data_IF_674448885201
#
_entry.id   IF_674448885201
#
_cell.length_a   1.000
_cell.length_b   1.000
_cell.length_c   1.000
_cell.angle_alpha   90.00
_cell.angle_beta   90.00
_cell.angle_gamma   90.00
#
_symmetry.space_group_name_H-M   'P 1'
#
loop_
_entity.id
_entity.type
_entity.pdbx_description
1 polymer ?
#
# COMPACT_ATOMS: atom_id res chain seq x y z
N UNK A 1 -81.98 -18.69 32.52
CA UNK A 1 -81.38 -19.80 31.60
C UNK A 1 -80.27 -18.19 30.52
N UNK A 2 -78.99 -18.66 30.83
CA UNK A 2 -77.69 -18.16 30.34
C UNK A 2 -76.10 -19.33 30.51
N UNK A 3 -76.17 -20.24 31.27
CA UNK A 3 -75.08 -20.88 31.23
C UNK A 3 -74.51 -21.67 30.51
N UNK A 4 -75.54 -22.20 29.35
CA UNK A 4 -75.09 -22.72 28.47
C UNK A 4 -74.16 -22.31 27.16
N UNK A 5 -73.89 -20.80 27.33
CA UNK A 5 -73.10 -20.45 25.64
C UNK A 5 -71.62 -20.06 26.81
N UNK A 6 -71.72 -20.05 28.05
CA UNK A 6 -70.57 -19.16 28.19
C UNK A 6 -69.21 -20.01 27.97
N UNK A 7 -69.82 -21.26 28.74
CA UNK A 7 -68.43 -22.86 28.20
C UNK A 7 -68.00 -23.15 26.86
N UNK A 8 -68.89 -22.81 25.88
CA UNK A 8 -68.52 -23.07 24.09
C UNK A 8 -67.55 -21.85 24.21
N UNK A 9 -67.79 -20.71 24.55
CA UNK A 9 -67.40 -19.48 23.81
C UNK A 9 -65.65 -19.34 25.08
N UNK A 10 -65.98 -19.54 25.95
CA UNK A 10 -64.37 -19.64 26.93
C UNK A 10 -63.34 -20.65 26.26
N UNK A 11 -63.79 -22.05 26.12
CA UNK A 11 -63.56 -23.06 25.35
C UNK A 11 -62.41 -22.62 24.10
N UNK A 12 -63.72 -21.70 23.12
CA UNK A 12 -62.71 -21.22 22.43
C UNK A 12 -61.45 -19.93 22.20
N UNK A 13 -62.04 -19.47 23.46
CA UNK A 13 -60.76 -18.49 24.00
C UNK A 13 -59.98 -19.00 24.82
N UNK A 14 -60.01 -20.00 25.19
CA UNK A 14 -58.09 -20.47 25.35
C UNK A 14 -57.63 -21.33 24.47
N UNK A 15 -58.63 -22.13 23.51
CA UNK A 15 -57.79 -22.37 22.13
C UNK A 15 -57.18 -21.40 21.55
N UNK A 16 -58.02 -20.11 21.37
CA UNK A 16 -57.39 -19.02 20.47
C UNK A 16 -55.70 -17.97 21.10
N UNK A 17 -56.18 -18.04 22.36
CA UNK A 17 -54.75 -17.84 23.67
C UNK A 17 -54.20 -19.21 23.54
N UNK A 18 -54.74 -20.23 23.71
CA UNK A 18 -52.91 -21.69 22.60
C UNK A 18 -52.50 -21.23 21.81
N UNK A 19 -52.85 -20.52 20.70
CA UNK A 19 -52.78 -20.58 19.30
C UNK A 19 -51.78 -19.35 19.24
N UNK A 20 -52.21 -18.56 19.83
CA UNK A 20 -51.47 -17.32 19.80
C UNK A 20 -50.15 -17.28 20.03
N UNK A 21 -50.35 -18.16 21.54
CA UNK A 21 -48.74 -18.65 22.23
C UNK A 21 -47.99 -19.82 21.75
N UNK A 22 -48.51 -21.11 20.78
CA UNK A 22 -48.09 -21.65 20.50
C UNK A 22 -47.12 -21.25 18.73
N UNK A 23 -47.85 -20.27 18.08
CA UNK A 23 -47.63 -19.19 16.84
C UNK A 23 -46.42 -19.15 16.86
N UNK A 24 -45.99 -18.40 17.55
CA UNK A 24 -44.59 -17.60 17.55
C UNK A 24 -43.46 -18.43 18.03
N UNK A 25 -43.65 -19.57 18.82
CA UNK A 25 -42.46 -21.23 19.12
C UNK A 25 -42.38 -21.65 17.59
N UNK A 26 -43.40 -21.26 16.75
CA UNK A 26 -42.85 -22.32 15.45
C UNK A 26 -42.90 -21.28 14.33
N UNK A 27 -42.84 -20.18 14.12
CA UNK A 27 -41.88 -18.90 13.35
C UNK A 27 -40.87 -18.27 13.50
N UNK A 28 -40.71 -18.68 14.84
CA UNK A 28 -39.06 -18.00 15.04
C UNK A 28 -38.30 -18.79 14.49
N UNK A 29 -37.32 -18.35 13.25
CA UNK A 29 -36.34 -18.37 13.30
C UNK A 29 -35.44 -19.63 13.41
N UNK A 30 -35.29 -20.67 12.52
CA UNK A 30 -34.10 -21.03 11.90
C UNK A 30 -33.02 -20.28 11.52
N UNK A 31 -32.68 -19.78 12.29
CA UNK A 31 -31.15 -19.30 12.03
C UNK A 31 -30.57 -20.17 11.09
N UNK A 32 -30.74 -19.94 10.02
CA UNK A 32 -29.92 -20.86 8.96
C UNK A 32 -28.55 -20.50 9.21
N UNK A 33 -27.79 -21.49 10.40
CA UNK A 33 -26.18 -20.74 10.46
C UNK A 33 -25.84 -21.56 9.04
N UNK A 34 -26.00 -20.33 8.06
CA UNK A 34 -25.29 -20.95 6.60
C UNK A 34 -23.57 -21.39 7.01
N UNK A 35 -23.42 -22.64 6.86
CA UNK A 35 -22.22 -23.31 7.25
C UNK A 35 -21.30 -23.05 6.11
N UNK A 36 -20.36 -22.02 6.45
CA UNK A 36 -19.13 -21.72 5.46
C UNK A 36 -18.57 -23.23 4.94
N UNK A 37 -18.64 -23.36 3.60
CA UNK A 37 -17.81 -24.20 2.97
C UNK A 37 -16.96 -23.39 2.31
N UNK A 38 -16.36 -22.20 2.31
CA UNK A 38 -15.24 -21.80 1.18
C UNK A 38 -15.48 -20.33 1.30
N UNK A 39 -14.14 -19.79 0.85
CA UNK A 39 -13.55 -18.43 0.54
C UNK A 39 -13.48 -18.17 -1.13
N UNK A 40 -13.88 -16.84 -1.67
CA UNK A 40 -13.75 -16.54 -2.69
C UNK A 40 -12.96 -14.99 -2.38
N UNK A 41 -11.56 -14.83 -2.57
CA UNK A 41 -11.07 -13.22 -2.48
C UNK A 41 -11.30 -12.76 -3.77
N UNK A 42 -11.52 -11.26 -3.72
CA UNK A 42 -11.00 -10.34 -5.03
C UNK A 42 -10.46 -9.42 -4.62
N UNK A 43 -9.94 -8.64 -6.05
CA UNK A 43 -8.89 -7.07 -4.97
C UNK A 43 -7.24 -7.88 -4.26
N UNK A 44 -6.90 -9.10 -4.39
CA UNK A 44 -5.45 -9.41 -3.92
C UNK A 44 -4.72 -8.91 -5.05
N UNK A 45 -4.24 -7.89 -4.55
CA UNK A 45 -2.58 -7.75 -5.34
C UNK A 45 -1.46 -7.27 -4.61
N UNK A 46 -1.58 -7.17 -3.47
CA UNK A 46 0.24 -7.01 -2.87
C UNK A 46 0.48 -8.67 -2.22
N UNK A 47 -0.90 -9.53 -1.89
CA UNK A 47 -0.40 -10.72 -1.32
C UNK A 47 -1.19 -11.86 -1.94
N UNK A 48 -0.67 -12.93 -2.26
CA UNK A 48 -2.11 -14.12 -2.99
C UNK A 48 -3.10 -13.68 -2.10
N UNK A 49 -4.40 -14.69 -2.57
CA UNK A 49 -5.31 -14.66 -1.43
C UNK A 49 -5.94 -15.76 -0.45
N UNK A 50 -4.61 -16.64 -0.75
CA UNK A 50 -4.31 -18.11 0.46
C UNK A 50 -3.83 -16.92 1.56
N UNK A 51 -2.67 -15.74 1.49
CA UNK A 51 -1.97 -15.46 2.45
C UNK A 51 -2.71 -14.43 3.34
N UNK A 52 -3.90 -13.93 2.79
CA UNK A 52 -4.98 -13.12 3.34
C UNK A 52 -5.73 -13.82 4.28
N UNK A 53 -6.16 -15.30 4.00
CA UNK A 53 -6.60 -16.48 4.56
C UNK A 53 -6.05 -16.67 5.82
N UNK A 54 -4.49 -17.53 5.14
CA UNK A 54 -3.58 -17.52 6.71
C UNK A 54 -3.74 -16.96 7.56
N UNK A 55 -3.75 -15.33 7.18
CA UNK A 55 -3.27 -14.88 8.26
C UNK A 55 -4.78 -14.58 9.11
N UNK A 56 -5.83 -14.79 8.81
CA UNK A 56 -6.90 -14.64 9.72
C UNK A 56 -6.76 -16.05 10.73
N UNK A 57 -5.67 -16.83 10.48
CA UNK A 57 -5.92 -18.61 11.17
C UNK A 57 -7.07 -19.52 10.35
N UNK A 58 -7.68 -18.64 9.87
CA UNK A 58 -8.65 -20.18 8.80
C UNK A 58 -8.42 -21.21 8.51
N UNK A 59 -8.62 -22.12 8.50
CA UNK A 59 -7.90 -23.63 7.66
C UNK A 59 -9.06 -24.10 7.27
N UNK A 60 -9.61 -24.02 5.72
CA UNK A 60 -10.33 -24.41 4.68
C UNK A 60 -10.46 -25.71 4.73
N UNK A 61 -8.37 -26.28 4.75
CA UNK A 61 -7.98 -27.81 4.35
C UNK A 61 -8.61 -28.76 5.18
N UNK A 62 -8.78 -27.85 6.22
CA UNK A 62 -9.05 -28.60 7.74
C UNK A 62 -10.87 -28.80 7.97
N UNK A 63 -11.79 -27.98 6.98
CA UNK A 63 -12.87 -27.21 7.41
C UNK A 63 -13.16 -26.61 8.63
N UNK A 64 -12.14 -26.10 8.77
CA UNK A 64 -12.14 -25.53 10.04
C UNK A 64 -12.60 -24.00 9.81
N UNK A 65 -13.61 -23.22 9.68
CA UNK A 65 -14.42 -22.00 8.96
C UNK A 65 -14.56 -21.07 10.67
N UNK A 66 -13.79 -19.97 10.34
CA UNK A 66 -14.00 -19.21 11.68
C UNK A 66 -15.67 -18.65 11.92
N UNK A 67 -16.13 -18.34 12.79
CA UNK A 67 -17.76 -17.14 12.17
C UNK A 67 -17.43 -16.28 11.44
N UNK A 68 -18.25 -15.69 10.99
CA UNK A 68 -18.06 -14.76 9.95
C UNK A 68 -17.73 -13.55 10.19
N UNK A 69 -18.31 -12.57 11.89
CA UNK A 69 -17.71 -11.40 12.51
C UNK A 69 -15.89 -11.85 12.91
N UNK A 70 -15.90 -13.01 12.99
CA UNK A 70 -14.54 -13.53 13.82
C UNK A 70 -13.53 -13.35 12.58
N UNK A 71 -13.77 -13.78 11.28
CA UNK A 71 -13.50 -13.78 10.02
C UNK A 71 -13.19 -11.76 9.35
N UNK A 72 -14.30 -11.48 9.23
CA UNK A 72 -14.53 -9.63 8.88
C UNK A 72 -13.47 -8.72 10.00
N UNK A 73 -13.54 -9.70 11.65
CA UNK A 73 -12.24 -8.36 12.37
C UNK A 73 -11.06 -8.84 12.04
N UNK A 74 -10.54 -10.23 11.73
CA UNK A 74 -9.76 -10.62 11.21
C UNK A 74 -8.87 -9.85 10.33
N UNK A 75 -9.44 -10.14 9.30
CA UNK A 75 -9.30 -9.32 7.67
C UNK A 75 -9.37 -7.65 7.70
N UNK A 76 -10.29 -7.07 8.38
CA UNK A 76 -9.99 -5.68 8.63
C UNK A 76 -8.69 -5.58 9.40
N UNK A 77 -8.39 -6.09 10.54
CA UNK A 77 -6.98 -5.83 11.17
C UNK A 77 -5.83 -6.03 10.77
N UNK A 78 -5.77 -6.55 9.31
CA UNK A 78 -4.86 -6.94 8.48
C UNK A 78 -3.85 -5.80 7.85
N UNK A 79 -2.72 -5.70 8.01
CA UNK A 79 -1.87 -4.19 7.84
C UNK A 79 -2.15 -3.40 6.64
N UNK A 80 -2.28 -4.03 5.26
CA UNK A 80 -2.50 -3.84 4.13
C UNK A 80 -3.79 -3.34 3.70
N UNK A 81 -5.11 -4.41 4.02
CA UNK A 81 -6.43 -3.77 4.03
C UNK A 81 -6.54 -2.48 3.91
N UNK A 82 -7.51 -1.87 3.52
CA UNK A 82 -7.96 -0.51 3.69
C UNK A 82 -9.28 -0.82 3.95
N UNK A 83 -10.24 -1.53 3.08
CA UNK A 83 -11.49 -1.48 3.24
C UNK A 83 -11.83 -3.08 2.82
N UNK A 84 -13.29 -3.51 2.95
CA UNK A 84 -13.19 -4.74 3.11
C UNK A 84 -15.00 -5.19 3.36
N UNK A 85 -15.36 -5.94 2.24
CA UNK A 85 -16.40 -6.67 1.94
C UNK A 85 -16.86 -7.62 1.89
N UNK A 86 -17.59 -8.36 2.46
CA UNK A 86 -18.30 -9.93 2.68
C UNK A 86 -19.41 -10.21 2.58
N UNK A 87 -19.96 -11.09 1.75
CA UNK A 87 -20.94 -11.23 1.53
C UNK A 87 -21.23 -12.91 1.28
N UNK A 88 -22.27 -13.53 1.98
CA UNK A 88 -22.80 -14.91 1.50
C UNK A 88 -23.28 -14.58 0.04
N UNK A 89 -22.98 -15.93 -0.36
CA UNK A 89 -23.39 -16.69 -1.48
C UNK A 89 -23.89 -17.86 -1.49
N UNK A 90 -24.80 -18.35 -2.39
CA UNK A 90 -25.30 -19.51 -2.24
C UNK A 90 -24.66 -20.66 -2.52
N UNK A 91 -24.52 -21.64 -1.86
CA UNK A 91 -23.74 -23.02 -1.25
C UNK A 91 -23.06 -23.05 0.30
N UNK A 92 -23.08 -21.41 0.22
CA UNK A 92 -22.40 -21.72 1.88
C UNK A 92 -20.63 -20.68 1.31
N UNK A 93 -20.28 -20.61 0.28
CA UNK A 93 -18.96 -19.68 -0.14
C UNK A 93 -18.99 -18.05 0.43
N UNK A 94 -18.09 -17.89 1.38
CA UNK A 94 -18.01 -16.25 1.47
C UNK A 94 -17.56 -15.54 0.32
N UNK A 95 -18.14 -14.46 -0.13
CA UNK A 95 -17.15 -14.04 -1.37
C UNK A 95 -16.63 -12.36 -0.54
N UNK A 96 -15.44 -12.48 -0.72
CA UNK A 96 -14.72 -11.19 0.03
C UNK A 96 -14.24 -10.16 -1.25
N UNK A 97 -14.41 -9.07 -1.01
CA UNK A 97 -13.74 -8.03 -1.93
C UNK A 97 -13.03 -7.48 -0.82
N UNK A 98 -11.67 -7.35 -1.47
CA UNK A 98 -10.84 -6.64 -0.93
C UNK A 98 -10.05 -5.43 -1.23
N UNK A 99 -10.21 -4.12 -0.86
CA UNK A 99 -9.28 -2.84 -1.22
C UNK A 99 -8.00 -2.60 -0.13
N UNK A 100 -7.24 -3.46 -1.08
CA UNK A 100 -5.55 -2.34 -0.42
C UNK A 100 -5.22 -0.93 -0.60
N UNK A 101 -4.47 -0.90 0.91
CA UNK A 101 -3.65 0.33 0.84
C UNK A 101 -3.03 -0.14 -0.51
N UNK A 102 -3.01 1.98 -1.14
CA UNK A 102 -1.82 1.98 -1.70
C UNK A 102 -0.37 2.44 -0.92
N UNK A 103 0.64 1.37 -1.93
CA UNK A 103 2.04 1.79 -1.53
C UNK A 103 2.91 2.59 -2.41
N UNK A 104 3.13 3.51 -1.93
CA UNK A 104 3.97 4.73 -2.49
C UNK A 104 5.27 4.96 -2.38
N UNK A 105 6.10 4.07 -1.41
CA UNK A 105 7.38 4.35 -1.32
C UNK A 105 7.48 3.03 0.20
N UNK A 106 8.81 2.67 0.23
CA UNK A 106 9.26 2.33 0.73
C UNK A 106 10.46 2.74 1.77
N UNK A 107 10.69 3.53 3.18
CA UNK A 107 11.39 3.77 4.25
C UNK A 107 12.38 2.67 4.79
N UNK A 108 13.61 3.12 4.72
CA UNK A 108 14.65 2.60 5.46
C UNK A 108 15.03 3.39 6.62
N UNK A 109 15.16 2.90 7.80
CA UNK A 109 15.57 3.83 8.90
C UNK A 109 15.87 2.71 9.62
N UNK A 110 17.61 2.55 10.02
CA UNK A 110 18.39 1.85 10.48
C UNK A 110 18.50 0.34 10.18
N UNK A 111 18.10 -0.60 10.33
CA UNK A 111 18.40 -1.83 9.69
C UNK A 111 16.94 -2.42 9.36
N UNK A 112 16.01 -1.57 9.63
CA UNK A 112 14.20 -2.27 9.27
C UNK A 112 14.16 -1.19 8.42
N UNK A 113 13.21 -1.87 7.40
CA UNK A 113 12.32 -1.34 5.97
C UNK A 113 11.18 -1.88 6.28
N UNK A 114 10.65 -0.63 5.81
CA UNK A 114 8.70 -0.49 5.98
C UNK A 114 7.76 0.34 4.60
N UNK A 115 7.27 -0.06 4.30
CA UNK A 115 6.28 0.19 3.42
C UNK A 115 5.09 1.78 3.98
N UNK A 116 5.33 2.56 3.10
CA UNK A 116 5.11 3.80 3.04
C UNK A 116 3.41 3.99 2.21
N UNK A 117 2.34 4.18 2.48
CA UNK A 117 0.98 4.48 1.74
C UNK A 117 0.60 5.66 2.08
N UNK A 118 -0.15 5.88 0.85
CA UNK A 118 -0.96 7.20 -0.23
C UNK A 118 -1.21 7.95 1.20
N UNK A 119 -1.70 7.25 2.70
CA UNK A 119 -2.38 7.95 3.52
C UNK A 119 -1.51 8.09 4.61
N UNK A 120 -0.08 8.40 4.38
CA UNK A 120 1.56 8.23 5.23
C UNK A 120 1.15 7.41 6.34
N UNK A 121 0.86 6.00 6.07
CA UNK A 121 1.08 5.22 6.92
C UNK A 121 1.95 4.53 6.98
N UNK A 122 2.85 4.09 8.02
CA UNK A 122 3.64 3.10 7.95
C UNK A 122 3.27 1.37 8.23
N UNK A 123 3.85 0.66 7.08
CA UNK A 123 3.08 -0.75 7.10
C UNK A 123 4.52 -1.62 6.81
N UNK A 124 4.37 -2.75 7.97
CA UNK A 124 5.18 -3.45 8.14
C UNK A 124 5.79 -4.04 6.69
N UNK A 125 7.20 -4.32 5.91
CA UNK A 125 6.89 -5.49 5.05
C UNK A 125 6.59 -6.91 5.31
N UNK A 126 5.87 -7.41 4.97
CA UNK A 126 5.76 -9.00 5.46
C UNK A 126 6.40 -9.88 4.35
N UNK A 127 6.55 -11.36 4.76
CA UNK A 127 7.49 -12.00 3.49
C UNK A 127 6.49 -12.38 2.69
N UNK A 128 5.13 -12.60 2.66
CA UNK A 128 4.26 -12.95 1.26
C UNK A 128 3.99 -11.96 0.29
N UNK A 129 4.97 -10.63 0.53
CA UNK A 129 4.55 -9.46 -0.12
C UNK A 129 5.37 -9.98 -2.08
N UNK A 130 3.89 -10.44 -2.91
CA UNK A 130 4.40 -10.69 -4.13
C UNK A 130 5.75 -10.42 -4.75
N UNK A 131 5.48 -8.46 -4.96
CA UNK A 131 7.01 -8.19 -5.81
C UNK A 131 7.02 -6.81 -4.91
N UNK A 132 8.18 -6.73 -4.73
CA UNK A 132 8.83 -5.15 -4.36
C UNK A 132 9.50 -4.26 -5.14
N UNK A 133 8.47 -3.59 -6.07
CA UNK A 133 9.28 -2.20 -6.88
C UNK A 133 8.40 -1.25 -6.42
N UNK A 134 9.36 -0.52 -5.12
CA UNK A 134 8.92 0.95 -4.80
C UNK A 134 10.40 1.56 -4.39
N UNK A 135 10.43 2.80 -5.01
CA UNK A 135 11.45 3.56 -4.46
C UNK A 135 11.95 3.64 -2.89
N UNK A 136 13.18 3.47 -2.57
CA UNK A 136 13.63 3.37 -0.95
C UNK A 136 13.97 4.62 -0.43
N UNK A 137 13.11 5.25 0.11
CA UNK A 137 13.43 6.35 0.68
C UNK A 137 14.73 6.42 2.43
N UNK A 138 15.66 7.08 2.13
CA UNK A 138 17.08 6.61 2.76
C UNK A 138 17.56 7.67 3.39
N UNK A 139 18.18 7.37 4.48
CA UNK A 139 18.45 8.73 5.39
C UNK A 139 17.84 9.77 5.51
N UNK A 140 16.86 9.32 6.04
CA UNK A 140 15.86 10.24 6.93
C UNK A 140 16.21 10.66 8.74
N UNK A 141 15.73 11.52 9.37
CA UNK A 141 16.26 11.50 10.72
C UNK A 141 15.77 11.03 12.06
N UNK A 142 14.92 9.95 11.43
CA UNK A 142 14.23 9.00 11.98
C UNK A 142 14.70 8.12 12.95
N UNK A 143 14.31 8.29 14.37
CA UNK A 143 15.01 7.40 15.08
C UNK A 143 14.21 6.22 15.84
N UNK A 144 12.72 5.95 15.22
CA UNK A 144 12.09 4.49 15.67
C UNK A 144 11.21 4.93 14.42
N UNK A 145 10.59 3.82 13.28
CA UNK A 145 9.45 3.15 12.81
C UNK A 145 8.58 2.99 13.80
N UNK A 146 7.62 3.67 13.54
CA UNK A 146 6.02 3.40 14.46
C UNK A 146 4.51 3.05 13.40
N UNK A 147 4.66 1.75 13.65
CA UNK A 147 3.49 1.15 12.74
C UNK A 147 1.65 1.52 12.70
N UNK A 148 1.13 1.42 11.86
CA UNK A 148 -0.22 1.88 12.11
C UNK A 148 -0.94 3.33 12.36
N UNK A 149 0.24 4.42 12.23
CA UNK A 149 0.10 5.95 12.45
C UNK A 149 0.01 6.74 11.04
N UNK A 150 -0.48 7.55 11.09
CA UNK A 150 -0.05 8.60 10.07
C UNK A 150 0.88 9.28 10.34
N UNK A 151 1.79 9.36 9.31
CA UNK A 151 3.00 9.54 9.85
C UNK A 151 3.43 10.90 9.07
N UNK A 152 3.52 12.06 10.13
CA UNK A 152 3.96 13.24 9.43
C UNK A 152 4.82 13.72 9.94
N UNK A 153 6.57 13.21 10.34
CA UNK A 153 7.81 13.55 10.42
C UNK A 153 7.90 14.28 9.07
N UNK A 154 8.44 15.51 9.16
CA UNK A 154 8.81 17.01 8.26
C UNK A 154 10.05 15.82 7.58
N UNK A 155 11.14 15.10 8.16
CA UNK A 155 11.74 14.22 7.39
C UNK A 155 12.01 13.72 6.19
N UNK A 156 10.36 13.13 6.52
CA UNK A 156 10.45 12.31 5.67
C UNK A 156 9.51 12.64 4.14
N UNK A 157 8.62 13.41 4.75
CA UNK A 157 7.55 14.25 3.62
C UNK A 157 8.16 14.24 2.47
N UNK A 158 9.63 15.05 2.21
CA UNK A 158 10.01 15.67 0.62
C UNK A 158 10.16 14.26 0.08
N UNK A 159 10.61 13.54 0.38
CA UNK A 159 10.66 11.97 -0.09
C UNK A 159 9.49 11.38 -0.61
N UNK A 160 8.43 11.18 0.36
CA UNK A 160 6.83 10.95 -0.03
C UNK A 160 6.65 11.75 -1.12
N UNK A 161 6.93 12.83 -0.87
CA UNK A 161 6.03 13.75 -2.25
C UNK A 161 6.80 13.77 -3.63
N UNK A 162 7.81 13.04 -3.46
CA UNK A 162 8.73 12.76 -4.98
C UNK A 162 8.16 11.57 -5.37
N UNK A 163 8.36 10.60 -4.40
CA UNK A 163 7.48 9.42 -5.08
C UNK A 163 6.04 8.98 -5.28
N UNK A 164 5.31 10.04 -5.00
CA UNK A 164 4.02 10.19 -5.00
C UNK A 164 3.94 11.12 -6.42
N UNK A 165 5.04 12.53 -6.62
CA UNK A 165 5.10 12.93 -7.95
C UNK A 165 4.95 11.99 -8.91
N UNK A 166 6.28 11.28 -8.59
CA UNK A 166 6.93 10.02 -10.34
C UNK A 166 5.67 9.31 -9.96
N UNK A 167 4.85 8.39 -9.16
CA UNK A 167 3.76 8.02 -9.08
C UNK A 167 2.83 8.46 -10.14
N UNK A 168 2.53 9.58 -10.10
CA UNK A 168 1.38 10.39 -10.59
C UNK A 168 1.59 10.86 -11.63
N UNK A 169 2.65 11.00 -12.23
CA UNK A 169 3.02 11.39 -13.66
C UNK A 169 3.13 10.03 -14.52
N UNK A 170 3.28 9.05 -13.66
CA UNK A 170 3.93 7.62 -14.52
C UNK A 170 4.91 7.68 -15.31
N UNK A 171 4.80 6.64 -16.12
CA UNK A 171 5.86 6.36 -17.52
C UNK A 171 7.25 5.76 -16.66
N UNK A 172 8.34 6.10 -17.59
CA UNK A 172 9.90 6.17 -17.22
C UNK A 172 10.55 6.39 -15.77
N UNK A 173 9.92 8.09 -15.61
CA UNK A 173 9.93 8.51 -14.44
C UNK A 173 9.68 7.65 -13.13
N UNK A 174 8.49 7.07 -13.01
CA UNK A 174 8.15 5.97 -11.80
C UNK A 174 8.38 4.59 -11.81
N UNK A 175 8.87 4.07 -13.43
CA UNK A 175 9.26 2.85 -13.00
C UNK A 175 10.63 3.04 -12.99
N UNK A 176 11.46 3.88 -12.84
CA UNK A 176 12.98 3.70 -12.80
C UNK A 176 13.41 4.39 -11.70
N UNK A 177 12.40 5.45 -10.91
CA UNK A 177 13.06 5.94 -9.26
C UNK A 177 13.21 4.70 -8.26
N UNK A 178 14.76 4.39 -8.57
CA UNK A 178 14.95 3.68 -7.20
C UNK A 178 15.29 4.12 -5.77
N UNK A 179 15.61 4.97 -6.02
CA UNK A 179 16.13 5.59 -4.38
C UNK A 179 15.92 7.46 -4.36
N UNK A 180 15.45 7.52 -3.20
CA UNK A 180 15.60 9.22 -2.45
C UNK A 180 16.00 9.56 -1.29
N UNK A 181 17.38 9.76 -1.56
CA UNK A 181 18.07 9.92 -0.41
C UNK A 181 18.04 11.00 0.46
N UNK A 182 17.59 11.36 1.34
CA UNK A 182 17.10 12.74 2.25
C UNK A 182 18.21 13.29 2.75
N UNK A 183 19.66 12.48 2.81
CA UNK A 183 20.64 13.05 3.01
C UNK A 183 20.85 14.04 4.73
N UNK A 184 19.63 13.03 5.64
CA UNK A 184 19.64 13.34 6.42
C UNK A 184 19.00 15.24 7.10
N UNK A 185 17.98 15.55 5.97
CA UNK A 185 17.19 16.63 5.53
C UNK A 185 18.65 17.74 5.26
N UNK A 186 19.52 16.79 4.07
CA UNK A 186 20.43 18.40 3.07
C UNK A 186 19.53 18.18 1.51
N UNK A 187 20.51 18.03 0.54
CA UNK A 187 20.05 18.25 -0.33
C UNK A 187 19.49 16.54 -0.69
N UNK A 188 18.43 16.77 -1.35
CA UNK A 188 17.82 15.41 -1.83
C UNK A 188 18.77 14.68 -2.77
N UNK A 189 19.12 13.75 -3.11
CA UNK A 189 19.48 12.70 -3.79
C UNK A 189 18.59 11.71 -4.46
N UNK A 190 18.07 11.96 -6.38
CA UNK A 190 17.34 11.24 -6.50
C UNK A 190 18.23 9.88 -7.33
N UNK A 191 18.16 8.76 -7.18
CA UNK A 191 18.67 7.45 -8.16
C UNK A 191 17.80 7.16 -9.03
N UNK A 192 18.05 6.26 -10.22
CA UNK A 192 16.99 5.86 -11.16
C UNK A 192 17.66 4.46 -11.62
N UNK A 193 16.98 3.91 -12.13
CA UNK A 193 17.56 2.21 -12.57
C UNK A 193 17.88 2.45 -13.78
N UNK A 194 17.64 3.45 -14.51
CA UNK A 194 18.18 3.38 -16.21
C UNK A 194 19.06 4.38 -16.26
N UNK A 195 19.60 5.57 -15.70
CA UNK A 195 20.52 6.54 -16.03
C UNK A 195 21.56 6.56 -15.12
N UNK A 196 22.52 6.73 -15.10
CA UNK A 196 23.87 6.82 -14.67
C UNK A 196 23.79 8.01 -13.20
N UNK A 197 24.16 9.31 -14.10
CA UNK A 197 23.72 10.16 -13.21
C UNK A 197 22.91 10.34 -12.19
N UNK A 198 22.78 10.47 -10.77
CA UNK A 198 22.23 11.13 -10.13
C UNK A 198 21.38 12.49 -10.21
N UNK A 199 20.29 12.44 -9.71
CA UNK A 199 19.76 14.11 -9.80
C UNK A 199 19.75 14.71 -8.13
N UNK A 200 19.94 15.49 -8.38
CA UNK A 200 20.31 16.31 -6.82
C UNK A 200 18.95 17.66 -6.89
N UNK A 201 18.30 17.21 -5.67
CA UNK A 201 16.89 17.90 -5.81
C UNK A 201 17.00 18.90 -4.58
N UNK A 202 16.48 20.17 -4.23
CA UNK A 202 16.22 20.13 -2.99
C UNK A 202 14.47 20.39 -2.58
N UNK A 203 14.45 20.13 -1.18
CA UNK A 203 12.86 19.93 -0.22
C UNK A 203 12.19 20.68 -0.38
N UNK A 204 12.44 22.21 -1.34
CA UNK A 204 11.55 23.06 -1.71
C UNK A 204 10.91 22.74 -3.49
N UNK A 205 10.38 23.07 -3.82
CA UNK A 205 9.92 23.31 -5.22
C UNK A 205 10.19 21.72 -5.83
N UNK A 206 9.72 20.90 -5.05
CA UNK A 206 9.90 19.34 -5.54
C UNK A 206 8.68 19.00 -6.84
N UNK A 207 7.82 19.79 -7.02
CA UNK A 207 6.71 19.98 -8.02
C UNK A 207 7.11 20.02 -9.30
N UNK A 208 7.99 21.71 -9.58
CA UNK A 208 8.38 22.25 -10.22
C UNK A 208 10.07 20.92 -10.68
N UNK A 209 10.41 20.91 -9.85
CA UNK A 209 11.72 20.40 -10.51
C UNK A 209 11.54 18.62 -10.90
N UNK A 210 10.41 17.93 -10.15
CA UNK A 210 10.25 16.77 -11.27
C UNK A 210 9.81 16.83 -12.40
N UNK A 211 8.90 18.27 -12.52
CA UNK A 211 8.25 18.15 -13.96
C UNK A 211 9.23 18.71 -15.06
N UNK A 212 10.31 19.05 -14.59
CA UNK A 212 11.65 19.73 -15.33
C UNK A 212 12.46 18.09 -15.31
N UNK A 213 12.22 17.55 -14.64
CA UNK A 213 12.90 16.10 -14.73
C UNK A 213 12.39 15.14 -15.74
N UNK A 214 10.73 15.32 -15.90
CA UNK A 214 10.43 14.57 -16.86
C UNK A 214 10.72 15.03 -18.27
N UNK A 215 10.60 16.40 -17.97
CA UNK A 215 10.92 17.12 -19.68
C UNK A 215 12.25 16.59 -19.68
N UNK A 216 13.40 16.51 -19.33
CA UNK A 216 14.56 16.14 -19.88
C UNK A 216 14.51 14.62 -20.05
N UNK A 217 14.16 13.93 -18.79
CA UNK A 217 14.04 12.43 -19.55
C UNK A 217 13.70 12.20 -20.69
N UNK A 218 11.71 12.77 -21.15
CA UNK A 218 11.40 12.66 -22.55
C UNK A 218 12.41 12.84 -23.45
N UNK A 219 12.82 14.53 -23.48
CA UNK A 219 13.71 14.62 -24.12
C UNK A 219 15.30 14.14 -24.23
N UNK A 220 15.57 12.93 -23.36
CA UNK A 220 16.89 12.32 -22.88
C UNK A 220 17.48 11.36 -24.01
N UNK A 221 16.90 11.15 -25.35
CA UNK A 221 17.55 10.94 -26.34
C UNK A 221 18.69 11.73 -27.11
N UNK A 222 18.40 12.82 -27.03
CA UNK A 222 18.99 14.08 -27.41
C UNK A 222 20.55 14.73 -26.59
N UNK A 223 20.42 14.23 -25.95
CA UNK A 223 21.57 14.70 -24.10
C UNK A 223 22.55 13.89 -23.77
N UNK A 224 22.46 12.53 -24.48
CA UNK A 224 23.31 11.58 -24.45
C UNK A 224 23.91 11.74 -22.65
N UNK A 225 22.49 11.90 -22.07
CA UNK A 225 23.05 12.07 -20.40
C UNK A 225 23.49 10.85 -19.72
N UNK A 226 23.94 9.68 -20.48
CA UNK A 226 24.88 8.54 -19.68
C UNK A 226 26.11 8.17 -20.23
N UNK A 227 26.66 9.78 -21.38
CA UNK A 227 28.51 9.94 -21.44
C UNK A 227 28.88 10.97 -20.32
N UNK A 228 29.55 10.72 -20.22
CA UNK A 228 30.67 12.09 -19.12
C UNK A 228 29.83 12.85 -18.58
N UNK A 229 28.22 12.91 -18.10
CA UNK A 229 27.46 13.70 -16.97
C UNK A 229 27.82 12.82 -15.93
N UNK A 230 27.98 13.27 -14.75
CA UNK A 230 28.30 12.71 -13.56
C UNK A 230 27.29 12.97 -12.42
N UNK A 231 26.40 14.14 -12.43
CA UNK A 231 25.12 14.70 -11.71
C UNK A 231 24.47 15.72 -13.02
N UNK A 232 22.91 15.53 -12.26
CA UNK A 232 21.87 16.24 -12.59
C UNK A 232 21.71 17.11 -11.87
N UNK A 233 22.01 19.06 -11.53
CA UNK A 233 21.34 19.37 -10.88
C UNK A 233 19.78 20.49 -11.09
N UNK A 234 19.07 20.25 -9.98
CA UNK A 234 17.62 20.98 -9.77
C UNK A 234 17.73 22.28 -9.24
N UNK A 235 17.93 22.16 -8.45
CA UNK A 235 18.41 23.06 -6.90
C UNK A 235 18.00 24.49 -7.28
N UNK A 236 18.08 24.65 -8.66
CA UNK A 236 18.23 26.09 -9.13
C UNK A 236 17.00 26.58 -10.09
N UNK A 237 15.89 27.54 -9.35
CA UNK A 237 14.73 27.38 -9.86
C UNK A 237 14.80 27.94 -11.99
N UNK A 238 13.92 26.76 -12.60
CA UNK A 238 14.16 26.93 -14.08
C UNK A 238 15.46 26.63 -14.66
N UNK A 239 16.78 26.60 -13.98
CA UNK A 239 18.39 25.92 -14.52
C UNK A 239 18.34 24.86 -14.45
N UNK A 240 18.78 23.87 -15.40
CA UNK A 240 19.39 22.31 -15.25
C UNK A 240 20.84 22.63 -15.16
N UNK A 241 21.89 22.12 -14.16
CA UNK A 241 22.94 22.46 -14.60
C UNK A 241 23.71 20.70 -14.42
N UNK A 242 24.37 20.35 -15.67
CA UNK A 242 24.86 19.09 -15.44
C UNK A 242 26.51 19.23 -15.19
N UNK A 243 26.96 18.35 -14.04
CA UNK A 243 28.48 17.90 -13.54
C UNK A 243 29.06 16.95 -15.04
N UNK A 244 30.12 17.33 -15.32
CA UNK A 244 30.94 16.55 -16.27
C UNK A 244 32.11 16.12 -15.64
N UNK A 245 32.39 14.77 -16.26
CA UNK A 245 34.03 14.00 -15.17
C UNK A 245 34.80 15.21 -15.94
N UNK A 246 35.44 15.60 -15.16
CA UNK A 246 37.00 16.21 -15.56
C UNK A 246 37.80 15.30 -16.12
N UNK A 247 37.93 15.48 -17.90
CA UNK A 247 38.94 14.86 -18.51
C UNK A 247 40.32 14.81 -17.98
N UNK A 248 40.68 13.71 -17.24
CA UNK A 248 42.75 13.90 -16.85
C UNK A 248 43.37 14.49 -18.30
N UNK A 249 43.57 15.68 -18.37
CA UNK A 249 44.66 16.17 -19.12
C UNK A 249 46.21 14.92 -19.08
N UNK A 250 46.03 14.40 -19.82
CA UNK A 250 47.20 13.37 -19.95
C UNK A 250 48.71 14.54 -20.64
N UNK A 251 49.08 14.84 -19.09
CA UNK A 251 50.19 15.81 -19.44
C UNK A 251 51.12 15.50 -20.06
N UNK A 252 51.41 15.14 -21.95
CA UNK A 252 52.55 14.64 -22.85
C UNK A 252 53.67 15.38 -21.57
N UNK A 253 54.21 14.67 -20.97
CA UNK A 253 55.63 14.23 -20.32
C UNK A 253 56.50 14.73 -22.03
N UNK A 254 56.74 15.81 -22.39
CA UNK A 254 58.24 16.17 -23.60
C UNK A 254 59.00 15.66 -22.61
N UNK A 255 59.57 14.64 -23.34
CA UNK A 255 60.96 14.34 -22.63
C UNK A 255 61.90 15.22 -23.85
N UNK A 256 62.41 16.38 -23.04
CA UNK A 256 63.23 17.43 -22.87
C UNK A 256 63.91 17.20 -21.87
N UNK A 257 64.81 16.12 -21.79
CA UNK A 257 66.01 16.66 -21.37
C UNK A 257 66.69 14.64 -21.16
N UNK A 258 67.38 14.40 -22.01
CA UNK A 258 69.01 14.02 -21.83
C UNK A 258 69.80 14.31 -22.96
N UNK A 259 70.23 15.74 -22.82
CA UNK A 259 71.55 15.89 -23.30
C UNK A 259 72.65 14.78 -22.80
#
# INVERSE_FOLDING_TARGET
MKKSRIIPALILLVLLAAGTTALPGFFFKEEIQQKVSGYEIQGANLLTAEDYIKFTHAVPEKGEYPEINVLYDRMLNHPYIKNLEMRFSDGGVVKIDITEKEIVASIFSGEKLSLLSNELELLPVMNELKNFDYPVIRNTRLNSLKYFRTFQDSTVLPGYKIARACKILGGEIAANLSEIDLRKGGDIILVFSDMKPPVICSARGIAEQILTLREIREMGKQLELNKDVEYIDLRYSGKIYMGHKKLERKDEKRDNNRT
#
